data_IF_646951086894
#
_entry.id   IF_646951086894
#
_cell.length_a   1.000
_cell.length_b   1.000
_cell.length_c   1.000
_cell.angle_alpha   90.00
_cell.angle_beta   90.00
_cell.angle_gamma   90.00
#
_symmetry.space_group_name_H-M   'P 1'
#
loop_
_entity.id
_entity.type
_entity.pdbx_description
1 polymer ?
#
# COMPACT_ATOMS: atom_id res chain seq x y z
N UNK A 1 -2.92 -62.20 -22.52
CA UNK A 1 -2.94 -61.16 -21.94
C UNK A 1 -1.82 -60.32 -22.09
N UNK A 2 -0.40 -60.59 -21.99
CA UNK A 2 0.57 -59.95 -22.06
C UNK A 2 1.10 -59.39 -23.57
N UNK A 3 0.61 -59.70 -24.51
CA UNK A 3 0.55 -59.61 -26.14
C UNK A 3 -0.52 -58.20 -26.41
N UNK A 4 -1.36 -57.73 -25.77
CA UNK A 4 -2.18 -56.52 -25.44
C UNK A 4 -1.19 -55.62 -24.73
N UNK A 5 -0.61 -55.51 -23.94
CA UNK A 5 0.01 -54.33 -23.28
C UNK A 5 1.40 -53.89 -24.50
N UNK A 6 2.50 -55.26 -25.12
CA UNK A 6 3.10 -54.76 -26.33
C UNK A 6 2.89 -53.70 -27.13
N UNK A 7 1.34 -53.99 -27.49
CA UNK A 7 0.99 -53.37 -28.60
C UNK A 7 0.80 -51.70 -28.15
N UNK A 8 0.52 -51.52 -26.77
CA UNK A 8 -0.07 -50.03 -26.29
C UNK A 8 1.64 -49.51 -26.20
N UNK A 9 2.85 -50.24 -25.92
CA UNK A 9 4.21 -49.69 -25.84
C UNK A 9 4.60 -48.93 -27.04
N UNK A 10 4.10 -49.14 -27.86
CA UNK A 10 4.88 -49.21 -29.28
C UNK A 10 4.42 -48.14 -30.45
N UNK A 11 3.40 -47.26 -29.49
CA UNK A 11 2.72 -45.85 -30.18
C UNK A 11 3.09 -44.53 -29.93
N UNK A 12 3.95 -44.45 -28.63
CA UNK A 12 4.82 -43.61 -28.07
C UNK A 12 5.61 -42.64 -29.40
N UNK A 13 4.82 -42.15 -30.21
CA UNK A 13 5.77 -40.91 -31.20
C UNK A 13 6.28 -40.18 -30.02
N UNK A 14 7.46 -39.90 -30.28
CA UNK A 14 8.22 -39.23 -29.26
C UNK A 14 8.60 -38.14 -30.14
N UNK A 15 8.63 -36.96 -29.60
CA UNK A 15 9.05 -35.27 -30.02
C UNK A 15 10.28 -35.50 -30.70
N UNK A 16 10.27 -35.05 -31.90
CA UNK A 16 11.92 -34.38 -32.71
C UNK A 16 12.05 -33.50 -32.27
N UNK A 17 13.67 -33.66 -32.04
CA UNK A 17 14.32 -32.86 -30.99
C UNK A 17 14.37 -31.48 -32.16
N UNK A 18 13.89 -31.61 -33.26
CA UNK A 18 13.91 -30.40 -34.13
C UNK A 18 12.81 -29.62 -33.52
N UNK A 19 11.22 -30.08 -33.31
CA UNK A 19 10.18 -29.66 -32.67
C UNK A 19 10.53 -29.19 -31.70
N UNK A 20 11.33 -29.60 -30.64
CA UNK A 20 11.59 -28.39 -29.42
C UNK A 20 12.11 -27.81 -29.48
N UNK A 21 13.71 -27.55 -30.18
CA UNK A 21 14.06 -26.62 -30.48
C UNK A 21 13.51 -25.25 -31.08
N UNK A 22 12.47 -25.54 -32.37
CA UNK A 22 11.88 -24.37 -32.75
C UNK A 22 10.86 -23.62 -31.88
N UNK A 23 10.53 -24.61 -30.90
CA UNK A 23 9.16 -23.75 -29.91
C UNK A 23 10.20 -23.21 -28.62
N UNK A 24 11.30 -23.26 -28.55
CA UNK A 24 12.05 -22.82 -27.98
C UNK A 24 12.41 -21.79 -28.19
N UNK A 25 12.93 -21.52 -29.73
CA UNK A 25 13.33 -20.08 -30.18
C UNK A 25 11.86 -19.54 -30.23
N UNK A 26 10.64 -19.70 -30.53
CA UNK A 26 9.83 -18.89 -30.83
C UNK A 26 9.50 -18.45 -29.48
N UNK A 27 9.40 -19.10 -28.17
CA UNK A 27 8.74 -18.75 -27.14
C UNK A 27 9.97 -17.77 -26.53
N UNK A 28 11.50 -17.70 -26.81
CA UNK A 28 12.54 -17.15 -26.96
C UNK A 28 11.96 -15.47 -27.55
N UNK A 29 11.53 -15.96 -28.86
CA UNK A 29 11.60 -14.30 -29.27
C UNK A 29 10.20 -13.37 -28.63
N UNK A 30 9.11 -14.20 -28.28
CA UNK A 30 8.14 -13.47 -27.63
C UNK A 30 8.23 -13.43 -26.29
N UNK A 31 8.98 -13.83 -25.29
CA UNK A 31 9.56 -13.63 -23.99
C UNK A 31 10.30 -11.97 -24.05
N UNK A 32 10.91 -12.15 -25.65
CA UNK A 32 11.95 -10.78 -25.19
C UNK A 32 11.15 -9.71 -25.50
N UNK A 33 10.33 -9.70 -26.17
CA UNK A 33 8.97 -8.33 -26.45
C UNK A 33 8.34 -8.43 -25.29
N UNK A 34 7.68 -9.67 -24.95
CA UNK A 34 6.85 -9.44 -23.21
C UNK A 34 7.35 -9.05 -22.54
N UNK A 35 8.47 -9.48 -21.63
CA UNK A 35 9.07 -9.42 -20.64
C UNK A 35 9.17 -7.64 -20.44
N UNK A 36 9.69 -6.67 -21.28
CA UNK A 36 9.88 -5.01 -20.83
C UNK A 36 9.07 -4.63 -20.80
N UNK A 37 7.60 -4.80 -21.73
CA UNK A 37 6.54 -4.01 -21.49
C UNK A 37 5.76 -4.49 -20.41
N UNK A 38 5.51 -5.88 -19.83
CA UNK A 38 5.27 -6.17 -18.78
C UNK A 38 5.82 -5.37 -17.51
N UNK A 39 6.75 -5.79 -17.27
CA UNK A 39 7.82 -4.78 -16.49
C UNK A 39 6.62 -3.38 -16.45
N UNK A 40 7.27 -2.37 -17.14
CA UNK A 40 6.84 -1.26 -17.71
C UNK A 40 5.34 -0.88 -17.52
N UNK A 41 4.28 -1.94 -17.26
CA UNK A 41 2.98 -1.82 -17.16
C UNK A 41 2.52 -2.26 -15.33
N UNK A 42 3.74 -3.10 -14.89
CA UNK A 42 3.40 -3.10 -13.55
C UNK A 42 3.69 -1.92 -12.66
N UNK A 43 4.67 -1.88 -13.46
CA UNK A 43 5.29 -0.43 -12.61
C UNK A 43 4.21 0.70 -12.49
N UNK A 44 3.64 1.05 -13.14
CA UNK A 44 2.29 2.37 -13.65
C UNK A 44 1.75 1.88 -12.97
N UNK A 45 0.82 0.23 -12.83
CA UNK A 45 -0.01 -0.29 -12.05
C UNK A 45 0.18 0.12 -10.61
N UNK A 46 1.41 -0.57 -10.17
CA UNK A 46 1.93 0.01 -8.75
C UNK A 46 1.51 1.63 -8.70
N UNK A 47 2.03 2.64 -9.40
CA UNK A 47 2.21 3.97 -8.82
C UNK A 47 0.72 4.09 -8.75
N UNK A 48 -0.12 3.55 -9.82
CA UNK A 48 -1.94 3.68 -9.77
C UNK A 48 -2.29 3.00 -8.45
N UNK A 49 -2.31 2.10 -8.05
CA UNK A 49 -2.47 1.43 -6.46
C UNK A 49 -1.95 2.06 -5.36
N UNK A 50 -0.77 2.92 -5.40
CA UNK A 50 -0.69 3.40 -4.36
C UNK A 50 -1.43 4.82 -4.04
N UNK A 51 -1.61 5.62 -5.16
CA UNK A 51 -2.38 6.37 -5.09
C UNK A 51 -3.65 6.51 -4.79
N UNK A 52 -4.38 5.49 -5.23
CA UNK A 52 -5.58 5.34 -4.83
C UNK A 52 -6.03 4.68 -3.56
N UNK A 53 -5.00 3.84 -2.95
CA UNK A 53 -4.93 3.76 -1.47
C UNK A 53 -4.61 5.20 -0.65
N UNK A 54 -4.04 6.32 -1.12
CA UNK A 54 -4.15 7.70 -0.05
C UNK A 54 -4.94 7.75 -0.50
N UNK A 55 -5.99 7.97 -1.51
CA UNK A 55 -7.39 8.77 -1.64
C UNK A 55 -9.06 8.33 -1.34
N UNK A 56 -8.24 6.80 -0.67
CA UNK A 56 -9.40 5.69 -0.09
C UNK A 56 -8.76 6.53 1.64
N UNK A 57 -8.16 6.52 1.84
CA UNK A 57 -8.07 7.03 3.27
C UNK A 57 -8.42 8.10 4.06
N UNK A 58 -8.76 9.34 2.76
CA UNK A 58 -7.98 10.70 2.92
C UNK A 58 -9.80 10.94 3.81
N UNK A 59 -10.77 10.57 3.46
CA UNK A 59 -12.08 10.98 4.16
C UNK A 59 -12.21 10.60 5.33
N UNK A 60 -11.21 9.63 5.85
CA UNK A 60 -11.35 9.16 7.22
C UNK A 60 -10.75 9.66 8.39
N UNK A 61 -9.44 10.37 7.60
CA UNK A 61 -8.40 11.46 7.68
C UNK A 61 -9.15 12.74 8.06
N UNK A 62 -9.77 13.11 6.88
CA UNK A 62 -10.70 14.45 7.49
C UNK A 62 -11.85 14.38 8.63
N UNK A 63 -12.36 13.35 8.62
CA UNK A 63 -12.96 13.17 9.51
C UNK A 63 -12.48 13.02 10.77
N UNK A 64 -11.37 12.79 11.13
CA UNK A 64 -10.94 12.29 12.40
C UNK A 64 -10.35 14.18 13.18
N UNK A 65 -10.34 14.90 11.92
CA UNK A 65 -9.81 16.56 11.86
C UNK A 65 -11.34 16.85 12.69
N UNK A 66 -12.23 16.48 12.07
CA UNK A 66 -13.32 16.78 12.09
C UNK A 66 -13.83 16.87 13.36
N UNK A 67 -14.02 15.87 14.08
CA UNK A 67 -14.18 15.05 15.14
C UNK A 67 -13.15 15.39 16.11
N UNK A 68 -11.80 15.97 15.90
CA UNK A 68 -10.76 16.07 16.93
C UNK A 68 -10.82 17.72 17.38
N UNK A 69 -11.74 17.81 18.10
CA UNK A 69 -12.66 19.71 18.51
C UNK A 69 -11.69 19.58 20.02
N UNK A 70 -11.01 20.52 20.93
CA UNK A 70 -10.51 20.89 21.91
C UNK A 70 -11.93 20.60 22.63
N UNK A 71 -12.28 19.60 23.34
CA UNK A 71 -13.45 19.88 24.39
C UNK A 71 -12.75 20.12 25.59
N UNK A 72 -13.34 20.88 26.50
CA UNK A 72 -12.46 21.07 28.02
C UNK A 72 -13.12 20.24 28.49
N UNK A 73 -13.81 18.56 28.04
CA UNK A 73 -14.36 18.21 28.62
C UNK A 73 -13.69 16.67 28.00
N UNK A 74 -13.37 15.59 28.66
CA UNK A 74 -13.09 14.46 27.89
C UNK A 74 -14.81 13.61 27.50
N UNK A 75 -14.62 13.85 25.97
CA UNK A 75 -16.11 13.51 25.54
C UNK A 75 -15.60 12.04 25.44
N UNK A 76 -16.33 11.15 25.98
CA UNK A 76 -16.59 9.86 26.10
C UNK A 76 -16.62 9.11 24.47
N UNK A 77 -17.45 10.16 23.70
CA UNK A 77 -17.54 9.41 22.04
C UNK A 77 -16.29 9.97 21.45
N UNK A 78 -15.54 11.16 22.04
CA UNK A 78 -14.23 11.57 20.76
C UNK A 78 -13.94 9.79 20.59
N UNK A 79 -13.18 10.09 19.28
CA UNK A 79 -12.57 8.56 18.45
C UNK A 79 -11.40 8.59 19.36
N UNK A 80 -11.17 7.62 20.31
CA UNK A 80 -10.27 7.61 21.33
C UNK A 80 -10.35 7.25 22.98
N UNK A 81 -11.51 8.02 23.43
CA UNK A 81 -12.22 7.01 24.66
C UNK A 81 -12.48 5.90 25.07
N UNK A 82 -12.02 4.84 24.02
CA UNK A 82 -11.84 3.54 24.31
C UNK A 82 -10.47 2.90 24.78
N UNK A 83 -9.57 4.16 25.73
CA UNK A 83 -8.20 3.59 25.71
C UNK A 83 -7.25 3.52 24.77
N UNK A 84 -7.89 4.10 23.93
CA UNK A 84 -6.76 3.94 22.55
C UNK A 84 -5.91 6.09 22.93
N UNK A 85 -4.57 5.79 22.84
CA UNK A 85 -4.19 7.05 23.22
C UNK A 85 -4.31 8.26 22.49
N UNK A 86 -4.54 9.68 22.91
CA UNK A 86 -4.30 10.73 21.65
C UNK A 86 -5.34 11.56 21.75
N UNK A 87 -7.24 11.07 21.86
CA UNK A 87 -8.29 11.72 21.41
C UNK A 87 -8.73 12.15 22.28
N UNK A 88 -9.01 13.44 22.69
CA UNK A 88 -9.86 13.96 23.76
C UNK A 88 -9.05 14.94 24.61
N UNK A 89 -7.62 15.32 24.88
CA UNK A 89 -6.95 15.69 25.74
C UNK A 89 -7.57 17.45 25.11
N UNK A 90 -7.38 18.18 26.35
CA UNK A 90 -7.85 19.54 26.31
C UNK A 90 -6.97 20.51 25.12
N UNK A 91 -5.81 19.53 24.47
CA UNK A 91 -4.71 20.60 23.56
C UNK A 91 -4.52 19.69 22.17
N UNK A 92 -5.34 18.54 22.07
CA UNK A 92 -5.46 17.88 21.08
C UNK A 92 -6.91 18.63 20.55
N UNK A 93 -6.19 19.06 18.98
CA UNK A 93 -7.06 19.28 17.87
C UNK A 93 -6.61 19.01 16.34
N UNK A 94 -7.19 19.08 15.76
CA UNK A 94 -7.50 18.93 14.50
C UNK A 94 -6.71 17.06 13.92
N UNK A 95 -5.29 17.58 13.28
CA UNK A 95 -4.84 15.61 12.99
C UNK A 95 -3.72 15.41 14.42
N UNK A 96 -3.75 16.08 14.97
CA UNK A 96 -2.97 16.19 16.49
C UNK A 96 -3.35 14.81 16.82
N UNK A 97 -2.30 14.05 17.47
CA UNK A 97 -2.70 12.22 17.80
C UNK A 97 -3.34 11.16 17.05
N UNK A 98 -3.51 11.82 15.31
CA UNK A 98 -4.05 10.69 14.49
C UNK A 98 -3.14 9.49 14.47
N UNK A 99 -3.16 8.24 14.78
CA UNK A 99 -2.99 6.95 14.38
C UNK A 99 -3.86 6.20 13.32
N UNK A 100 -2.88 5.27 12.71
CA UNK A 100 -3.75 4.14 11.84
C UNK A 100 -4.93 3.26 13.10
N UNK A 101 -4.14 3.47 14.12
CA UNK A 101 -4.92 2.40 15.14
C UNK A 101 -6.25 2.98 15.01
N UNK A 102 -5.90 4.12 15.27
CA UNK A 102 -7.63 5.14 15.90
C UNK A 102 -8.76 4.98 14.64
N UNK A 103 -7.63 5.51 13.41
CA UNK A 103 -8.32 5.54 11.87
C UNK A 103 -9.16 3.95 11.25
N UNK A 104 -8.48 3.09 11.94
CA UNK A 104 -9.17 1.61 11.87
C UNK A 104 -10.38 1.48 12.50
N UNK A 105 -10.05 1.47 13.94
CA UNK A 105 -11.27 1.59 14.91
C UNK A 105 -12.36 2.23 14.90
N UNK A 106 -12.34 3.65 14.70
CA UNK A 106 -13.08 4.79 14.49
C UNK A 106 -14.00 4.74 13.26
N UNK A 107 -13.22 4.58 12.11
CA UNK A 107 -13.79 5.14 11.00
C UNK A 107 -13.66 4.03 9.86
N UNK A 108 -12.79 3.20 9.83
CA UNK A 108 -12.81 2.45 8.43
C UNK A 108 -12.28 1.06 9.09
N UNK A 109 -12.30 -0.14 9.33
CA UNK A 109 -11.68 -1.08 9.73
C UNK A 109 -11.10 -1.77 8.38
N UNK A 110 -11.67 -1.55 7.25
CA UNK A 110 -11.04 -2.22 6.01
C UNK A 110 -9.85 -1.04 5.40
N UNK A 111 -9.21 -0.38 6.52
CA UNK A 111 -8.21 0.50 5.69
C UNK A 111 -6.90 -0.42 5.54
N UNK A 112 -6.37 0.44 4.12
CA UNK A 112 -5.72 -0.59 3.11
C UNK A 112 -4.29 -0.82 4.04
N UNK A 113 -3.76 -1.75 3.30
CA UNK A 113 -2.16 -2.50 4.13
C UNK A 113 -1.43 -2.04 2.87
N UNK A 114 -0.27 -1.62 4.07
CA UNK A 114 0.83 -0.47 3.24
C UNK A 114 0.32 0.89 2.80
N UNK A 115 -0.50 1.26 3.84
CA UNK A 115 -0.07 2.71 4.17
C UNK A 115 0.19 3.21 5.45
N UNK A 116 0.52 4.28 5.73
CA UNK A 116 1.13 5.18 6.90
C UNK A 116 0.67 6.08 6.91
N UNK A 117 0.51 6.81 8.22
CA UNK A 117 0.24 8.46 8.79
C UNK A 117 0.90 8.53 9.53
N UNK A 118 1.36 9.83 9.82
CA UNK A 118 2.39 10.23 10.39
C UNK A 118 3.43 9.34 11.01
N UNK A 119 4.58 9.92 10.43
CA UNK A 119 5.80 8.43 10.84
C UNK A 119 6.33 8.40 12.39
N UNK A 120 5.32 8.47 12.51
CA UNK A 120 5.72 7.94 14.51
C UNK A 120 5.77 6.30 14.41
N UNK A 121 6.63 5.98 15.18
CA UNK A 121 6.41 4.57 14.85
C UNK A 121 5.28 3.63 15.64
N UNK A 122 5.77 2.39 14.66
CA UNK A 122 4.90 1.28 15.43
C UNK A 122 3.16 1.29 14.96
N UNK A 123 2.73 1.13 14.06
CA UNK A 123 1.29 0.72 13.76
C UNK A 123 1.20 -0.22 13.16
N UNK A 124 0.20 -0.82 13.43
CA UNK A 124 -0.41 -1.87 13.04
C UNK A 124 -0.29 -2.54 11.63
N UNK A 125 0.53 -1.61 10.67
CA UNK A 125 0.52 -1.56 9.14
C UNK A 125 1.85 -2.37 9.60
N UNK A 126 2.73 -2.51 10.43
CA UNK A 126 4.07 -2.78 10.52
C UNK A 126 4.97 -1.58 10.50
N UNK A 127 6.42 -1.74 10.53
CA UNK A 127 7.41 -0.59 10.29
C UNK A 127 7.37 0.38 8.96
N UNK A 128 7.56 1.26 8.77
CA UNK A 128 7.36 2.73 7.65
C UNK A 128 8.58 1.79 7.43
N UNK A 129 8.62 1.75 6.17
CA UNK A 129 10.06 1.28 5.29
C UNK A 129 11.17 1.75 5.75
N UNK A 130 12.41 1.38 6.02
CA UNK A 130 13.52 1.95 7.00
C UNK A 130 14.57 2.96 6.15
N UNK A 131 13.66 3.22 4.85
CA UNK A 131 14.31 4.14 3.37
C UNK A 131 13.39 5.40 3.80
N UNK A 132 12.50 5.92 4.43
CA UNK A 132 11.35 6.46 4.84
C UNK A 132 12.29 7.58 5.26
N UNK A 133 13.05 8.35 5.80
CA UNK A 133 13.68 9.54 6.56
C UNK A 133 13.26 10.41 6.69
N UNK A 134 11.93 10.75 6.45
CA UNK A 134 11.07 12.16 6.69
C UNK A 134 10.00 11.59 7.43
N UNK A 135 10.36 11.85 8.93
CA UNK A 135 8.69 11.89 9.74
C UNK A 135 8.33 13.60 10.03
N UNK A 136 6.79 13.25 9.93
CA UNK A 136 6.15 14.39 9.99
C UNK A 136 5.19 14.00 11.24
N UNK A 137 6.11 14.54 12.54
CA UNK A 137 4.51 14.27 13.45
C UNK A 137 3.29 15.51 13.35
N UNK A 138 2.04 14.43 13.10
CA UNK A 138 0.40 15.13 13.16
C UNK A 138 0.73 16.33 14.21
N UNK A 139 0.26 17.52 13.65
CA UNK A 139 -0.18 18.54 14.17
C UNK A 139 -1.49 19.13 14.03
N UNK A 140 -2.46 20.67 14.83
CA UNK A 140 -3.28 20.57 14.27
C UNK A 140 -3.54 20.78 12.64
N UNK A 141 -2.91 21.02 12.02
CA UNK A 141 -3.16 21.69 11.07
C UNK A 141 -2.36 20.90 9.99
N UNK A 142 -1.36 19.82 10.15
CA UNK A 142 -0.63 19.22 9.18
C UNK A 142 0.02 17.79 9.14
N UNK A 143 -0.13 16.92 8.68
CA UNK A 143 0.36 15.80 8.40
C UNK A 143 0.93 15.00 7.19
N UNK A 144 1.18 13.93 7.18
CA UNK A 144 1.47 13.17 6.35
C UNK A 144 0.74 11.63 6.31
N UNK A 145 0.96 11.01 4.48
CA UNK A 145 -0.39 10.11 4.82
C UNK A 145 1.16 9.64 3.48
N UNK A 146 0.97 8.56 3.69
CA UNK A 146 2.09 7.22 2.89
C UNK A 146 2.02 6.08 2.58
N UNK A 147 1.70 5.47 1.16
CA UNK A 147 1.39 4.13 0.80
C UNK A 147 2.26 3.55 -0.40
N UNK A 148 2.78 2.77 -0.23
CA UNK A 148 3.73 2.24 -0.54
C UNK A 148 2.92 1.23 -1.48
N UNK A 149 3.56 0.89 -2.60
CA UNK A 149 3.15 -0.41 -3.56
C UNK A 149 4.01 -0.87 -4.40
N UNK A 150 4.86 -1.93 -4.04
CA UNK A 150 6.22 -2.51 -5.15
C UNK A 150 7.08 -1.40 -4.80
N UNK A 151 7.89 -0.81 -5.80
CA UNK A 151 8.71 0.01 -5.42
C UNK A 151 8.25 1.78 -5.88
N UNK A 152 7.10 1.83 -5.84
CA UNK A 152 6.33 3.21 -5.72
C UNK A 152 5.68 3.85 -4.23
N UNK A 153 6.13 4.60 -4.08
CA UNK A 153 5.57 5.59 -2.92
C UNK A 153 4.69 6.95 -3.57
N UNK A 154 3.14 6.90 -2.51
CA UNK A 154 2.52 7.91 -3.12
C UNK A 154 2.32 8.68 -1.76
N UNK A 155 2.55 9.71 -1.60
CA UNK A 155 2.11 10.78 -0.45
C UNK A 155 1.22 12.51 -0.74
N UNK A 156 0.69 12.46 0.64
CA UNK A 156 0.34 13.96 0.83
C UNK A 156 0.91 14.37 1.85
N UNK A 157 1.13 15.14 2.07
CA UNK A 157 1.44 15.99 2.84
C UNK A 157 0.23 17.53 3.63
N UNK A 158 -0.56 16.99 4.48
CA UNK A 158 -1.58 18.39 4.96
C UNK A 158 -2.56 18.49 3.98
N UNK A 159 -3.76 19.25 4.95
CA UNK A 159 -4.98 19.14 3.84
C UNK A 159 -5.12 19.73 2.56
N UNK A 160 -4.08 20.42 2.01
CA UNK A 160 -4.05 21.12 0.91
C UNK A 160 -2.91 21.13 -0.13
N UNK A 161 -2.46 19.73 0.88
CA UNK A 161 -1.05 19.58 -0.41
C UNK A 161 -1.86 18.52 -1.46
N UNK A 162 -0.75 18.78 -2.23
CA UNK A 162 -0.92 17.53 -3.64
C UNK A 162 -0.64 16.68 -3.66
N UNK A 163 -1.16 15.63 -4.08
CA UNK A 163 -0.68 13.82 -3.97
C UNK A 163 0.62 13.92 -4.79
N UNK A 164 1.60 13.60 -4.25
CA UNK A 164 3.01 13.20 -4.99
C UNK A 164 2.85 11.53 -5.21
N UNK A 165 4.11 11.13 -5.99
CA UNK A 165 4.63 9.69 -6.27
C UNK A 165 5.82 9.93 -6.58
N UNK A 166 6.19 9.20 -6.25
CA UNK A 166 8.30 8.73 -6.34
C UNK A 166 8.52 7.34 -6.04
N UNK A 167 9.41 7.15 -6.45
CA UNK A 167 10.52 5.53 -6.56
C UNK A 167 11.28 5.37 -5.66
N UNK A 168 11.72 7.04 -4.90
CA UNK A 168 12.62 7.67 -4.26
C UNK A 168 12.24 7.87 -2.93
N UNK A 169 12.34 6.75 -1.84
CA UNK A 169 11.73 6.88 -0.49
C UNK A 169 12.23 7.91 0.21
N UNK A 170 13.63 8.29 0.22
CA UNK A 170 13.77 9.91 1.15
C UNK A 170 13.46 10.85 -0.18
N UNK A 171 12.26 10.72 -0.70
CA UNK A 171 11.45 12.38 -1.06
C UNK A 171 9.82 12.27 -0.44
N UNK A 172 10.09 11.10 0.07
CA UNK A 172 8.77 10.94 1.04
C UNK A 172 8.20 12.44 1.93
N UNK A 173 7.16 12.79 2.25
CA UNK A 173 6.84 13.77 3.28
C UNK A 173 7.77 14.96 3.01
N UNK A 174 8.27 15.24 1.69
CA UNK A 174 9.10 16.50 1.65
C UNK A 174 8.31 17.95 1.15
#
# INVERSE_FOLDING_TARGET
MLNRIKNRLGSEQGFTLIELLVVIIILGILLAIAVPSYLSFKDRANKSAAQANIRAVLPDVESYNADNVPSGTSDPNAPGATGVVGAGDATDSGYTGMTIAILRAAYDQAFPTGVWVNTAAADVAGALPAAVTNSVTATATNYCIVSQNGNWYAWKKGPGGILKTTSDATQVCT
#
